data_IF_796972325403
#
_entry.id   IF_796972325403
#
_cell.length_a   1.000
_cell.length_b   1.000
_cell.length_c   1.000
_cell.angle_alpha   90.00
_cell.angle_beta   90.00
_cell.angle_gamma   90.00
#
_symmetry.space_group_name_H-M   'P 1'
#
loop_
_entity.id
_entity.type
_entity.pdbx_description
1 polymer ?
#
# COMPACT_ATOMS: atom_id res chain seq x y z
N UNK A 1 -5.92 54.92 20.88
CA UNK A 1 -5.17 55.11 19.96
C UNK A 1 -3.80 54.01 20.39
N UNK A 2 -3.01 54.21 21.95
CA UNK A 2 -1.62 53.52 22.08
C UNK A 2 -2.41 52.42 22.69
N UNK A 3 -3.03 52.01 23.11
CA UNK A 3 -4.01 50.64 23.58
C UNK A 3 -3.80 49.58 22.83
N UNK A 4 -4.59 50.31 21.25
CA UNK A 4 -5.05 49.30 20.45
C UNK A 4 -3.44 49.14 19.31
N UNK A 5 -2.62 49.84 19.52
CA UNK A 5 -1.03 49.25 18.61
C UNK A 5 -0.66 48.55 19.38
N UNK A 6 -0.75 48.35 21.08
CA UNK A 6 0.19 47.52 21.96
C UNK A 6 -0.80 45.97 21.68
N UNK A 7 -2.32 46.13 21.92
CA UNK A 7 -2.71 44.70 21.80
C UNK A 7 -2.70 44.06 20.10
N UNK A 8 -2.52 45.22 19.05
CA UNK A 8 -2.41 44.39 17.87
C UNK A 8 -0.65 43.75 17.75
N UNK A 9 0.40 44.26 18.40
CA UNK A 9 1.80 43.97 18.36
C UNK A 9 1.93 42.54 19.39
N UNK A 10 0.96 42.51 20.37
CA UNK A 10 0.75 41.29 21.20
C UNK A 10 0.63 40.46 20.61
N UNK A 11 -0.78 40.93 19.37
CA UNK A 11 -1.98 39.35 19.27
C UNK A 11 -0.68 39.31 17.82
N UNK A 12 0.20 40.11 17.30
CA UNK A 12 1.62 39.41 16.42
C UNK A 12 2.30 38.60 16.57
N UNK A 13 2.86 39.10 18.25
CA UNK A 13 3.87 38.04 18.17
C UNK A 13 3.47 36.94 19.21
N UNK A 14 2.31 37.29 20.07
CA UNK A 14 1.90 35.74 20.36
C UNK A 14 1.54 34.94 19.16
N UNK A 15 0.69 35.15 18.31
CA UNK A 15 0.48 34.32 16.47
C UNK A 15 1.44 33.98 16.47
N UNK A 16 2.33 34.67 16.31
CA UNK A 16 3.85 33.84 15.31
C UNK A 16 4.45 33.08 16.15
N UNK A 17 4.51 33.13 17.29
CA UNK A 17 5.02 32.39 18.51
C UNK A 17 4.10 31.14 18.53
N UNK A 18 3.29 30.93 18.32
CA UNK A 18 1.79 29.99 18.40
C UNK A 18 2.30 29.40 16.51
N UNK A 19 2.04 29.86 16.12
CA UNK A 19 3.09 28.77 14.90
C UNK A 19 3.67 28.89 14.53
N UNK A 20 4.87 28.69 14.99
CA UNK A 20 6.23 28.55 15.53
C UNK A 20 5.85 26.98 16.45
N UNK A 21 5.26 27.06 17.43
CA UNK A 21 5.47 26.23 18.21
C UNK A 21 4.08 25.09 17.78
N UNK A 22 3.70 25.30 16.75
CA UNK A 22 2.87 24.16 16.17
C UNK A 22 3.28 23.69 14.90
N UNK A 23 4.40 23.99 14.51
CA UNK A 23 4.97 23.51 13.46
C UNK A 23 6.34 23.04 14.07
N UNK A 24 6.81 23.00 14.95
CA UNK A 24 7.64 22.34 16.24
C UNK A 24 7.07 20.91 16.10
N UNK A 25 5.74 21.38 17.04
CA UNK A 25 4.93 20.06 17.62
C UNK A 25 4.69 18.69 16.33
N UNK A 26 4.10 19.48 15.23
CA UNK A 26 3.78 18.85 14.28
C UNK A 26 4.86 17.87 14.02
N UNK A 27 5.97 18.42 13.59
CA UNK A 27 7.25 17.52 13.36
C UNK A 27 8.08 16.92 13.82
N UNK A 28 7.75 17.04 15.12
CA UNK A 28 7.99 16.07 16.47
C UNK A 28 7.37 14.93 16.52
N UNK A 29 6.37 15.20 16.31
CA UNK A 29 5.08 13.92 16.16
C UNK A 29 5.41 12.89 14.93
N UNK A 30 5.62 13.74 13.64
CA UNK A 30 5.73 13.09 12.58
C UNK A 30 6.82 12.41 13.00
N UNK A 31 8.03 12.60 13.30
CA UNK A 31 9.44 11.80 13.15
C UNK A 31 9.72 10.47 14.95
N UNK A 32 8.43 10.91 15.34
CA UNK A 32 8.26 9.85 16.38
C UNK A 32 7.07 9.01 15.69
N UNK A 33 6.17 9.47 14.97
CA UNK A 33 5.09 8.32 14.22
C UNK A 33 6.08 7.25 13.56
N UNK A 34 7.14 8.05 12.71
CA UNK A 34 7.47 7.39 11.55
C UNK A 34 8.75 6.45 12.20
N UNK A 35 9.29 6.90 13.31
CA UNK A 35 10.05 5.83 14.17
C UNK A 35 9.34 4.20 14.80
N UNK A 36 8.49 4.65 15.19
CA UNK A 36 7.62 3.80 15.83
C UNK A 36 6.96 2.51 15.02
N UNK A 37 6.87 3.17 13.51
CA UNK A 37 6.22 2.49 12.50
C UNK A 37 7.68 1.69 12.35
N UNK A 38 8.60 2.73 11.81
CA UNK A 38 10.32 1.59 11.28
C UNK A 38 10.41 0.56 12.08
N UNK A 39 10.33 0.83 13.61
CA UNK A 39 10.72 -0.06 14.59
C UNK A 39 9.79 -1.42 15.10
N UNK A 40 8.08 -1.05 14.93
CA UNK A 40 7.32 -2.05 14.37
C UNK A 40 7.23 -3.07 13.78
N UNK A 41 7.52 -2.01 12.42
CA UNK A 41 7.52 -3.11 11.13
C UNK A 41 9.04 -3.98 10.66
N UNK A 42 10.13 -3.80 11.51
CA UNK A 42 11.52 -3.89 11.07
C UNK A 42 11.63 -3.49 9.54
N UNK A 43 11.27 -2.18 9.76
CA UNK A 43 11.94 -1.26 8.56
C UNK A 43 13.29 -0.82 8.54
N UNK A 44 14.01 -1.29 7.36
CA UNK A 44 15.53 -0.98 6.87
C UNK A 44 15.41 0.53 7.06
N UNK A 45 15.00 0.95 6.14
CA UNK A 45 13.99 2.59 6.50
C UNK A 45 13.52 3.30 7.06
N UNK A 46 13.39 4.50 7.66
CA UNK A 46 12.71 5.52 8.47
C UNK A 46 11.85 6.19 7.25
N UNK A 47 10.10 5.46 7.44
CA UNK A 47 9.36 5.72 6.51
C UNK A 47 8.97 7.75 6.74
N UNK A 48 8.55 7.94 5.58
CA UNK A 48 8.00 9.79 5.82
C UNK A 48 6.28 9.65 6.00
N UNK A 49 6.30 10.11 6.95
CA UNK A 49 4.91 10.45 7.87
C UNK A 49 4.51 11.73 7.78
N UNK A 50 3.29 12.33 6.98
CA UNK A 50 3.09 13.78 6.99
C UNK A 50 1.72 13.88 7.60
N UNK A 51 1.19 14.72 8.42
CA UNK A 51 0.23 14.97 9.16
C UNK A 51 -0.30 16.61 8.65
N UNK A 52 -1.07 16.77 7.45
CA UNK A 52 -1.52 18.00 6.76
C UNK A 52 -2.89 18.81 7.99
N UNK A 53 -2.88 19.99 7.19
CA UNK A 53 -3.76 21.13 8.03
C UNK A 53 -3.32 21.72 9.00
N UNK A 54 -3.88 22.79 9.69
CA UNK A 54 -3.45 23.89 10.17
C UNK A 54 -4.35 24.53 11.02
N UNK A 55 -4.51 24.92 12.41
CA UNK A 55 -3.42 24.52 13.26
C UNK A 55 -3.15 22.74 14.08
N UNK A 56 -2.27 22.43 13.85
CA UNK A 56 -1.85 21.15 14.01
C UNK A 56 -2.34 20.89 15.75
N UNK A 57 -1.94 21.65 16.50
CA UNK A 57 -2.40 21.57 18.30
C UNK A 57 -3.72 21.83 18.19
N UNK A 58 -4.51 22.26 17.39
CA UNK A 58 -6.45 21.97 17.87
C UNK A 58 -6.54 20.87 17.15
N UNK A 59 -6.54 20.52 16.40
CA UNK A 59 -6.67 18.75 15.86
C UNK A 59 -6.67 17.81 16.95
N UNK A 60 -5.20 17.88 17.35
CA UNK A 60 -4.94 16.95 18.40
C UNK A 60 -5.33 17.15 19.89
N UNK A 61 -6.11 18.57 19.84
CA UNK A 61 -6.89 18.54 21.40
C UNK A 61 -8.30 17.93 20.81
N UNK A 62 -8.66 18.61 19.22
CA UNK A 62 -10.12 17.80 18.91
C UNK A 62 -9.97 16.16 18.70
N UNK A 63 -8.70 15.16 18.90
CA UNK A 63 -8.65 13.66 18.48
C UNK A 63 -9.01 13.52 17.16
N UNK A 64 -8.65 15.10 16.14
CA UNK A 64 -9.49 14.68 14.93
C UNK A 64 -8.09 15.29 14.09
N UNK A 65 -7.92 14.76 13.38
CA UNK A 65 -6.76 14.57 12.56
C UNK A 65 -7.00 14.92 10.75
N UNK A 66 -6.97 15.78 10.13
CA UNK A 66 -8.06 16.34 8.93
C UNK A 66 -7.14 15.47 8.26
N UNK A 67 -5.73 15.02 7.96
CA UNK A 67 -5.12 14.31 7.03
C UNK A 67 -3.70 13.56 7.07
N UNK A 68 -3.67 12.22 7.23
CA UNK A 68 -2.42 12.03 7.41
C UNK A 68 -1.88 10.88 6.18
N UNK A 69 -0.83 11.35 5.77
CA UNK A 69 0.20 10.64 4.94
C UNK A 69 1.07 9.86 5.21
N UNK A 70 1.40 8.51 4.77
CA UNK A 70 2.32 7.79 5.27
C UNK A 70 3.10 6.95 3.93
N UNK A 71 4.36 7.05 3.78
CA UNK A 71 4.97 6.53 2.40
C UNK A 71 5.97 5.53 2.89
N UNK A 72 6.21 4.71 3.21
CA UNK A 72 6.65 3.15 3.31
C UNK A 72 7.81 2.52 2.10
N UNK A 73 8.35 2.24 2.60
CA UNK A 73 9.56 1.05 1.34
C UNK A 73 10.21 -0.13 1.99
N UNK A 74 9.92 -1.17 1.24
CA UNK A 74 10.57 -2.57 2.03
C UNK A 74 10.44 -3.33 2.58
N UNK A 75 8.81 -2.88 2.49
CA UNK A 75 7.47 -4.23 3.57
C UNK A 75 7.68 -5.79 3.37
N UNK A 76 7.60 -6.14 4.68
CA UNK A 76 7.45 -7.70 4.27
C UNK A 76 5.85 -7.77 4.34
N UNK A 77 4.99 -7.92 4.11
CA UNK A 77 3.97 -8.78 3.88
C UNK A 77 3.59 -10.28 3.64
N UNK A 78 2.82 -11.01 4.04
CA UNK A 78 2.18 -11.94 4.00
C UNK A 78 1.21 -12.20 2.81
N UNK A 79 1.10 -13.04 1.90
CA UNK A 79 -0.25 -13.59 1.19
C UNK A 79 0.19 -15.10 1.01
N UNK A 80 -0.56 -15.42 1.44
CA UNK A 80 -1.00 -16.80 1.50
C UNK A 80 0.09 -17.89 2.01
N UNK A 81 0.27 -17.15 2.85
CA UNK A 81 1.82 -18.32 3.79
C UNK A 81 3.00 -17.86 3.22
N UNK A 82 2.81 -17.01 1.63
CA UNK A 82 4.23 -16.84 1.27
C UNK A 82 4.75 -15.31 1.53
N UNK A 83 6.25 -15.06 1.82
CA UNK A 83 6.62 -13.73 2.05
C UNK A 83 6.74 -12.88 0.72
N UNK A 84 6.08 -11.40 0.90
CA UNK A 84 5.92 -10.98 -0.48
C UNK A 84 6.44 -9.47 -0.10
N UNK A 85 7.22 -9.22 -0.45
CA UNK A 85 8.01 -7.59 -0.63
C UNK A 85 7.20 -6.42 -1.15
N UNK A 86 6.97 -5.49 -0.41
CA UNK A 86 6.31 -4.26 -1.22
C UNK A 86 7.31 -3.45 -1.20
N UNK A 87 7.90 -2.98 -2.55
CA UNK A 87 8.85 -1.52 -2.28
C UNK A 87 8.36 -0.60 -2.18
N UNK A 88 7.11 -0.20 -2.37
CA UNK A 88 6.71 1.09 -1.99
C UNK A 88 5.13 0.76 -1.69
N UNK A 89 4.76 1.46 -0.24
CA UNK A 89 3.59 1.58 0.48
C UNK A 89 3.22 3.15 0.25
N UNK A 90 1.79 3.92 -0.41
CA UNK A 90 1.77 5.36 -0.03
C UNK A 90 0.20 5.03 0.54
N UNK A 91 0.14 5.16 1.62
CA UNK A 91 -1.27 5.52 2.02
C UNK A 91 -1.86 6.56 2.84
N UNK A 92 -2.79 7.14 2.48
CA UNK A 92 -3.49 8.44 2.96
C UNK A 92 -4.74 8.46 3.50
N UNK A 93 -5.06 9.05 4.52
CA UNK A 93 -6.15 8.61 5.58
C UNK A 93 -6.72 10.49 5.53
N UNK A 94 -8.16 10.37 5.60
CA UNK A 94 -8.58 11.75 6.29
C UNK A 94 -9.59 11.67 7.42
N UNK A 95 -9.88 12.41 7.96
CA UNK A 95 -10.93 12.65 9.02
C UNK A 95 -10.42 11.23 9.99
N UNK A 96 -9.36 11.33 10.30
CA UNK A 96 -8.28 10.62 11.33
C UNK A 96 -8.85 10.64 12.87
N UNK A 97 -9.17 9.71 13.44
CA UNK A 97 -9.41 10.09 14.84
C UNK A 97 -8.42 9.49 15.64
N UNK A 98 -8.07 9.85 16.55
CA UNK A 98 -7.32 9.52 17.41
C UNK A 98 -8.01 8.46 18.85
N UNK A 99 -6.96 7.72 19.54
CA UNK A 99 -7.43 7.17 20.55
C UNK A 99 -7.27 8.03 21.63
N UNK A 100 -7.73 8.08 22.96
CA UNK A 100 -8.28 8.87 24.60
C UNK A 100 -6.76 9.45 25.15
N UNK A 101 -5.94 8.42 24.72
CA UNK A 101 -4.75 8.73 25.25
C UNK A 101 -3.52 9.58 23.91
N UNK A 102 -4.44 9.34 22.80
CA UNK A 102 -3.62 10.68 21.67
C UNK A 102 -2.09 9.90 21.31
N UNK A 103 -2.23 8.39 21.59
CA UNK A 103 -0.87 7.79 21.19
C UNK A 103 -1.23 7.04 20.21
N UNK A 104 -2.07 6.55 19.15
CA UNK A 104 -2.27 5.79 18.35
C UNK A 104 -3.74 6.31 17.44
N UNK A 105 -3.99 5.91 16.14
CA UNK A 105 -5.06 6.41 15.42
C UNK A 105 -5.85 4.86 15.94
N UNK A 106 -7.14 5.13 16.12
CA UNK A 106 -8.66 4.66 16.36
C UNK A 106 -8.90 4.45 14.71
N UNK A 107 -9.56 5.34 14.29
CA UNK A 107 -10.33 4.81 12.83
C UNK A 107 -9.77 6.38 11.42
N UNK A 108 -10.10 5.76 10.66
CA UNK A 108 -10.14 7.35 9.75
C UNK A 108 -11.68 7.54 8.88
N UNK A 109 -11.76 8.59 8.37
CA UNK A 109 -13.51 8.29 7.36
C UNK A 109 -13.24 7.59 6.30
N UNK A 110 -12.19 8.06 5.62
CA UNK A 110 -11.41 7.28 4.02
C UNK A 110 -10.14 7.14 4.62
N UNK A 111 -10.11 6.08 3.90
CA UNK A 111 -8.24 5.90 3.42
C UNK A 111 -8.06 5.02 2.14
N UNK A 112 -7.00 5.43 1.24
CA UNK A 112 -6.61 5.07 0.01
C UNK A 112 -5.03 4.86 0.22
N UNK A 113 -4.94 4.27 -0.55
CA UNK A 113 -3.14 3.18 -0.65
C UNK A 113 -2.62 2.85 -2.29
N UNK A 114 -1.65 2.94 -1.98
CA UNK A 114 -1.33 2.10 -3.08
C UNK A 114 0.35 1.46 -3.02
N UNK A 115 0.46 0.33 -3.15
CA UNK A 115 1.22 -0.65 -3.32
C UNK A 115 1.64 -1.25 -4.19
N UNK A 116 3.45 -0.69 -4.65
CA UNK A 116 4.35 -1.32 -6.20
C UNK A 116 4.83 -2.58 -5.24
N UNK A 117 5.21 -4.44 -6.18
CA UNK A 117 5.45 -4.76 -5.94
C UNK A 117 6.15 -5.45 -7.24
N UNK A 118 7.62 -5.38 -7.15
CA UNK A 118 8.27 -5.67 -8.47
C UNK A 118 8.23 -6.88 -8.92
N UNK A 119 8.47 -7.32 -10.21
CA UNK A 119 8.43 -8.33 -10.91
C UNK A 119 9.35 -9.40 -10.34
N UNK A 120 10.36 -8.90 -9.97
CA UNK A 120 11.36 -9.79 -8.74
C UNK A 120 10.39 -10.74 -7.85
N UNK A 121 10.25 -9.61 -7.06
CA UNK A 121 9.22 -10.13 -5.70
C UNK A 121 8.30 -10.63 -5.77
N UNK A 122 7.73 -10.86 -6.90
CA UNK A 122 5.90 -11.59 -7.27
C UNK A 122 6.81 -13.14 -7.50
N UNK A 123 7.66 -13.36 -8.38
CA UNK A 123 8.51 -14.55 -9.04
C UNK A 123 8.93 -15.14 -7.73
N UNK A 124 9.53 -14.62 -6.76
CA UNK A 124 9.96 -15.39 -5.56
C UNK A 124 8.77 -15.29 -4.71
N UNK A 125 7.43 -14.64 -4.69
CA UNK A 125 6.41 -14.94 -4.17
C UNK A 125 5.74 -16.12 -4.76
N UNK A 126 5.83 -16.69 -5.61
CA UNK A 126 5.12 -17.63 -6.51
C UNK A 126 6.06 -18.70 -6.54
N UNK A 127 6.93 -19.10 -5.58
CA UNK A 127 7.95 -20.20 -5.02
C UNK A 127 8.49 -20.44 -6.04
N UNK A 128 9.49 -20.20 -7.46
CA UNK A 128 10.07 -20.37 -7.96
C UNK A 128 10.06 -21.17 -9.04
N UNK A 129 8.74 -21.24 -9.18
CA UNK A 129 8.10 -22.56 -10.26
C UNK A 129 8.09 -21.40 -11.63
N UNK A 130 8.13 -20.58 -11.52
CA UNK A 130 7.68 -19.37 -12.53
C UNK A 130 8.62 -17.74 -12.89
N UNK A 131 8.79 -17.75 -13.69
CA UNK A 131 9.04 -16.33 -13.82
C UNK A 131 8.16 -14.98 -14.46
N UNK A 132 7.81 -14.28 -13.74
CA UNK A 132 7.04 -13.24 -13.69
C UNK A 132 7.64 -12.20 -14.17
N UNK A 133 7.20 -11.54 -15.43
CA UNK A 133 7.42 -10.25 -16.49
C UNK A 133 6.63 -9.39 -16.91
N UNK A 134 6.77 -7.94 -17.08
CA UNK A 134 5.49 -7.02 -18.11
C UNK A 134 5.01 -7.80 -19.20
N UNK A 135 3.52 -7.78 -19.24
CA UNK A 135 3.51 -7.69 -20.82
C UNK A 135 2.39 -7.00 -20.84
N UNK A 136 1.95 -5.82 -20.32
CA UNK A 136 1.28 -4.55 -21.12
C UNK A 136 -0.17 -4.64 -20.46
N UNK A 137 -1.02 -4.15 -21.14
CA UNK A 137 -2.55 -3.76 -21.31
C UNK A 137 -3.31 -4.83 -21.97
N UNK A 138 -4.13 -5.70 -22.35
CA UNK A 138 -4.71 -5.69 -23.17
C UNK A 138 -6.42 -5.78 -23.03
N UNK A 139 -7.41 -5.33 -23.98
CA UNK A 139 -8.60 -4.92 -23.73
C UNK A 139 -9.07 -4.71 -22.06
N UNK A 140 -8.47 -3.80 -21.55
CA UNK A 140 -8.77 -3.24 -19.97
C UNK A 140 -7.86 -4.03 -19.51
N UNK A 141 -7.53 -5.00 -19.42
CA UNK A 141 -7.07 -6.14 -18.88
C UNK A 141 -5.64 -6.24 -18.24
N UNK A 142 -5.02 -5.81 -17.44
CA UNK A 142 -3.85 -6.20 -16.48
C UNK A 142 -2.86 -7.50 -16.96
N UNK A 143 -1.97 -7.39 -17.78
CA UNK A 143 -1.47 -9.03 -18.61
C UNK A 143 0.33 -9.07 -17.92
N UNK A 144 0.36 -9.71 -17.41
CA UNK A 144 2.23 -10.82 -17.31
C UNK A 144 2.27 -11.76 -18.09
N UNK A 145 3.66 -11.62 -18.36
CA UNK A 145 3.77 -12.72 -19.04
C UNK A 145 4.54 -13.36 -18.15
N UNK A 146 4.15 -14.87 -18.37
CA UNK A 146 4.74 -16.02 -17.14
C UNK A 146 5.45 -16.52 -17.64
N UNK A 147 6.45 -16.92 -17.35
CA UNK A 147 7.59 -18.14 -18.36
C UNK A 147 7.67 -19.18 -16.77
N UNK A 148 7.08 -20.78 -17.69
CA UNK A 148 7.34 -22.06 -16.48
C UNK A 148 8.62 -22.10 -16.28
N UNK A 149 9.10 -22.64 -15.12
CA UNK A 149 10.34 -23.07 -15.23
C UNK A 149 10.40 -24.65 -15.20
N UNK A 150 9.68 -24.98 -16.19
CA UNK A 150 9.64 -26.33 -16.21
C UNK A 150 11.11 -26.92 -17.62
N UNK A 151 11.47 -28.07 -17.44
CA UNK A 151 12.56 -28.92 -18.01
C UNK A 151 12.24 -28.62 -19.78
N UNK A 152 11.02 -29.35 -20.34
CA UNK A 152 10.69 -29.22 -21.50
C UNK A 152 9.82 -28.10 -22.17
N UNK A 153 9.64 -27.32 -21.03
CA UNK A 153 8.27 -25.53 -21.09
C UNK A 153 8.81 -24.31 -20.76
N UNK A 154 10.00 -24.56 -20.46
CA UNK A 154 10.85 -23.51 -20.11
C UNK A 154 11.13 -22.04 -21.15
N UNK A 155 10.69 -22.07 -22.62
CA UNK A 155 10.70 -21.71 -23.39
C UNK A 155 9.53 -20.84 -23.77
N UNK A 156 8.49 -21.41 -22.78
CA UNK A 156 7.20 -21.45 -22.94
C UNK A 156 6.73 -19.80 -22.22
N UNK A 157 6.35 -18.94 -23.11
CA UNK A 157 6.13 -17.92 -22.80
C UNK A 157 4.20 -17.76 -22.73
N UNK A 158 3.70 -17.42 -21.62
CA UNK A 158 2.04 -17.72 -21.21
C UNK A 158 1.62 -16.56 -20.77
N UNK A 159 1.18 -15.64 -21.12
CA UNK A 159 0.15 -14.43 -21.11
C UNK A 159 -0.91 -14.73 -19.97
N UNK A 160 -0.42 -14.38 -18.87
CA UNK A 160 -1.72 -14.04 -17.56
C UNK A 160 -2.56 -12.65 -17.11
N UNK A 161 -3.22 -12.80 -17.13
CA UNK A 161 -4.29 -11.60 -16.89
C UNK A 161 -4.28 -12.07 -15.09
N UNK A 162 -3.98 -10.20 -14.70
CA UNK A 162 -3.93 -9.97 -13.09
C UNK A 162 -5.48 -9.21 -12.98
N UNK A 163 -6.24 -9.73 -11.65
CA UNK A 163 -7.20 -9.36 -11.57
C UNK A 163 -7.45 -9.37 -9.88
N UNK A 164 -8.30 -8.34 -9.35
CA UNK A 164 -9.25 -8.15 -8.08
C UNK A 164 -10.30 -9.12 -7.82
N UNK A 165 -10.08 -9.93 -7.22
CA UNK A 165 -11.20 -10.53 -6.64
C UNK A 165 -11.68 -10.69 -4.92
N UNK A 166 -13.14 -10.45 -4.70
CA UNK A 166 -14.04 -10.09 -3.40
C UNK A 166 -12.88 -9.24 -2.72
N UNK A 167 -12.58 -8.12 -3.64
CA UNK A 167 -11.91 -6.69 -2.59
C UNK A 167 -10.51 -7.16 -1.83
N UNK A 168 -9.68 -8.32 -1.51
CA UNK A 168 -8.91 -8.67 -0.82
C UNK A 168 -8.30 -9.97 -1.62
N UNK A 169 -8.18 -10.09 -2.53
CA UNK A 169 -7.48 -11.29 -3.04
C UNK A 169 -7.03 -10.91 -4.67
N UNK A 170 -5.77 -10.92 -4.85
CA UNK A 170 -5.09 -10.93 -5.92
C UNK A 170 -4.76 -11.96 -6.82
N UNK A 171 -5.84 -12.12 -8.35
CA UNK A 171 -5.79 -12.76 -9.07
C UNK A 171 -4.46 -13.46 -10.52
N UNK A 172 -4.11 -14.48 -10.62
CA UNK A 172 -3.43 -14.29 -11.40
C UNK A 172 -4.02 -15.34 -12.30
N UNK A 173 -4.55 -15.47 -13.58
CA UNK A 173 -4.55 -16.67 -14.56
C UNK A 173 -4.08 -16.75 -16.09
N UNK A 174 -3.50 -17.75 -16.33
CA UNK A 174 -3.20 -18.11 -17.42
C UNK A 174 -4.56 -17.71 -18.56
N UNK A 175 -4.21 -16.55 -19.44
CA UNK A 175 -5.48 -16.17 -20.89
C UNK A 175 -5.12 -17.23 -21.69
N UNK A 176 -3.92 -17.92 -21.79
CA UNK A 176 -3.93 -19.17 -23.22
C UNK A 176 -2.88 -19.70 -22.68
N UNK A 177 -3.46 -21.08 -23.18
CA UNK A 177 -2.50 -22.08 -23.10
C UNK A 177 -1.97 -22.78 -24.54
N UNK A 178 -0.21 -22.96 -24.22
CA UNK A 178 0.54 -23.00 -25.41
C UNK A 178 0.15 -23.94 -26.31
N UNK A 179 -0.34 -23.90 -27.93
CA UNK A 179 -0.70 -25.17 -28.07
C UNK A 179 -0.40 -26.55 -28.46
N UNK A 180 0.45 -26.72 -28.04
CA UNK A 180 0.88 -28.15 -27.71
C UNK A 180 0.17 -28.81 -26.42
N UNK A 181 0.02 -28.24 -25.53
CA UNK A 181 -0.94 -28.53 -24.67
C UNK A 181 -2.42 -28.83 -25.03
N UNK A 182 -2.75 -28.69 -26.40
CA UNK A 182 -3.98 -29.52 -27.02
C UNK A 182 -3.52 -31.16 -27.40
N UNK A 183 -2.74 -31.23 -27.33
CA UNK A 183 -1.92 -32.57 -28.00
C UNK A 183 -1.33 -33.97 -26.99
N UNK A 184 -0.82 -32.80 -25.91
CA UNK A 184 -0.20 -33.68 -24.70
C UNK A 184 -1.07 -33.92 -23.75
N UNK A 185 -1.57 -35.38 -23.14
CA UNK A 185 -2.21 -35.48 -22.00
C UNK A 185 -1.67 -34.84 -20.14
N UNK A 186 -2.87 -33.94 -20.10
CA UNK A 186 -2.18 -33.60 -18.44
C UNK A 186 -1.45 -32.12 -18.81
N UNK A 187 -1.07 -31.77 -19.81
CA UNK A 187 -0.09 -30.57 -19.93
C UNK A 187 -0.89 -29.30 -19.54
N UNK A 188 -2.27 -28.81 -19.75
CA UNK A 188 -2.56 -28.02 -19.22
C UNK A 188 -3.12 -27.97 -17.65
N UNK A 189 -3.59 -28.78 -17.06
CA UNK A 189 -3.19 -29.01 -15.48
C UNK A 189 -1.73 -28.26 -14.80
N UNK A 190 -0.90 -29.08 -15.74
CA UNK A 190 0.07 -28.55 -15.18
C UNK A 190 0.90 -26.88 -15.06
N UNK A 191 0.39 -27.11 -16.40
CA UNK A 191 0.35 -25.64 -16.68
C UNK A 191 0.07 -24.31 -15.23
N UNK A 192 -1.63 -24.98 -15.49
CA UNK A 192 -2.38 -23.78 -14.82
C UNK A 192 -1.93 -24.12 -13.30
N UNK A 193 -1.32 -25.62 -13.04
CA UNK A 193 -1.13 -25.55 -11.28
C UNK A 193 0.19 -24.67 -10.78
N UNK A 194 1.02 -24.46 -12.22
CA UNK A 194 2.28 -23.07 -11.88
C UNK A 194 1.75 -22.04 -12.26
N UNK A 195 0.72 -21.07 -13.02
CA UNK A 195 0.63 -20.31 -13.62
C UNK A 195 -0.91 -19.47 -12.73
N UNK A 196 -1.91 -20.68 -12.57
CA UNK A 196 -2.89 -19.77 -11.49
C UNK A 196 -2.65 -19.42 -10.36
N UNK A 197 -2.71 -18.70 -9.66
CA UNK A 197 -2.31 -18.03 -8.37
C UNK A 197 -3.69 -17.31 -7.92
N UNK A 198 -3.63 -17.64 -6.67
CA UNK A 198 -4.79 -16.95 -5.87
C UNK A 198 -3.83 -16.32 -4.65
N UNK A 199 -4.03 -14.52 -4.36
CA UNK A 199 -3.35 -14.70 -3.39
C UNK A 199 -3.90 -13.78 -2.03
N UNK A 200 -4.66 -14.37 -1.76
CA UNK A 200 -5.63 -13.44 -0.27
C UNK A 200 -4.41 -12.55 0.53
N UNK A 201 -4.86 -11.64 0.89
CA UNK A 201 -4.41 -11.03 1.73
C UNK A 201 -5.35 -10.68 2.65
N UNK A 202 -4.85 -11.41 4.11
CA UNK A 202 -5.69 -11.69 5.42
C UNK A 202 -5.27 -10.69 6.16
N UNK A 203 -5.12 -9.71 6.30
CA UNK A 203 -4.52 -8.32 7.09
C UNK A 203 -4.97 -7.10 6.49
N UNK A 204 -5.90 -6.87 5.54
CA UNK A 204 -6.31 -5.76 5.57
C UNK A 204 -6.96 -4.96 6.71
N UNK A 205 -6.65 -3.67 6.84
CA UNK A 205 -7.47 -3.04 7.82
C UNK A 205 -8.81 -3.51 7.84
N UNK A 206 -9.65 -3.32 8.44
CA UNK A 206 -11.43 -3.41 8.28
C UNK A 206 -11.97 -2.29 7.83
N UNK A 207 -12.64 -2.40 7.27
CA UNK A 207 -13.07 -2.03 5.39
C UNK A 207 -12.91 -1.58 4.17
N UNK A 208 -11.23 -1.71 4.02
CA UNK A 208 -10.08 -1.25 3.21
C UNK A 208 -10.44 -2.81 2.33
N UNK A 209 -10.41 -2.19 0.82
CA UNK A 209 -10.77 -3.06 -0.12
C UNK A 209 -10.01 -3.08 -1.10
N UNK A 210 -8.92 -3.69 -1.99
CA UNK A 210 -8.76 -4.01 -2.82
C UNK A 210 -9.51 -3.13 -4.13
N UNK A 211 -9.02 -2.50 -4.88
CA UNK A 211 -9.75 -1.71 -5.94
C UNK A 211 -9.15 -2.41 -7.46
N UNK A 212 -7.75 -2.35 -7.74
CA UNK A 212 -7.54 -2.15 -9.01
C UNK A 212 -5.77 -2.67 -8.92
N UNK A 213 -5.73 -3.65 -9.76
CA UNK A 213 -4.23 -3.56 -10.27
C UNK A 213 -3.88 -3.40 -11.32
N UNK A 214 -2.83 -2.90 -11.60
CA UNK A 214 -2.26 -2.09 -13.14
C UNK A 214 -0.70 -2.67 -13.17
N UNK A 215 -0.62 -3.12 -14.38
CA UNK A 215 0.76 -3.38 -14.66
C UNK A 215 1.69 -2.31 -15.13
N UNK A 216 2.80 -2.34 -14.27
CA UNK A 216 3.83 -1.02 -14.80
C UNK A 216 5.08 -1.75 -15.70
N UNK A 217 5.78 -0.95 -15.96
CA UNK A 217 7.33 -1.65 -16.93
C UNK A 217 7.75 -2.70 -15.84
N UNK A 218 8.19 -2.09 -14.36
CA UNK A 218 8.77 -2.54 -13.30
C UNK A 218 8.37 -3.57 -12.09
N UNK A 219 7.01 -3.50 -12.58
CA UNK A 219 5.73 -4.61 -11.44
C UNK A 219 4.62 -3.94 -11.88
N UNK A 220 3.93 -4.24 -10.47
CA UNK A 220 2.37 -4.09 -9.98
C UNK A 220 2.61 -3.08 -9.29
N UNK A 221 0.90 -2.37 -9.48
CA UNK A 221 0.78 -1.67 -8.68
C UNK A 221 -0.99 -1.63 -8.04
N UNK A 222 -1.22 -1.98 -7.35
CA UNK A 222 -2.39 -2.16 -6.24
C UNK A 222 -2.80 -1.14 -5.62
N UNK A 223 -4.18 -0.69 -6.12
CA UNK A 223 -4.65 0.40 -5.65
C UNK A 223 -5.78 -0.50 -4.38
N UNK A 224 -6.55 0.77 -3.22
CA UNK A 224 -6.71 -0.23 -2.20
C UNK A 224 -7.67 1.31 -1.36
N UNK A 225 -9.07 1.46 -1.00
CA UNK A 225 -9.53 1.99 -0.95
C UNK A 225 -10.69 1.71 0.43
N UNK A 226 -11.24 2.62 1.18
CA UNK A 226 -12.30 1.93 2.30
C UNK A 226 -12.66 3.64 2.89
N UNK A 227 -13.43 3.19 3.67
CA UNK A 227 -14.69 3.79 4.42
C UNK A 227 -14.85 3.80 5.55
N UNK A 228 -14.78 4.45 7.04
CA UNK A 228 -15.06 3.76 8.00
C UNK A 228 -14.19 2.93 8.54
N UNK A 229 -12.41 2.94 8.13
CA UNK A 229 -11.47 2.35 8.20
C UNK A 229 -10.82 2.10 9.58
N UNK A 230 -10.92 1.09 10.19
CA UNK A 230 -10.68 0.51 11.81
C UNK A 230 -9.44 0.19 11.93
N UNK A 231 -8.24 1.57 11.99
CA UNK A 231 -7.13 0.94 12.54
C UNK A 231 -6.45 0.26 13.69
N UNK A 232 -6.01 -1.03 13.71
CA UNK A 232 -5.15 -1.61 14.89
C UNK A 232 -4.35 -0.68 15.61
N UNK A 233 -4.67 -0.31 16.61
CA UNK A 233 -4.06 0.96 17.81
C UNK A 233 -2.74 0.16 18.04
#
# INVERSE_FOLDING_TARGET
MRALRVLLVLVVIFGGLFVAADRVAVNLVEDKAAEKIRSSQGLDKTPDVTIKGFPFLTQVLGRDLQEVDAELGGIEARADGHALRIDKLSAQFHDVALTSDYMSIESAATATGNARISYADLTRAAGGGVKITYAGEKNGRSQVKISPNLPLLSSLDVTGSISIVHGNTVRLRADGLPGMCRVLPGCESKVRAQTDHDWKLDQLPGNLKLDKVATLADGLSISASGTDVKLPG
#
